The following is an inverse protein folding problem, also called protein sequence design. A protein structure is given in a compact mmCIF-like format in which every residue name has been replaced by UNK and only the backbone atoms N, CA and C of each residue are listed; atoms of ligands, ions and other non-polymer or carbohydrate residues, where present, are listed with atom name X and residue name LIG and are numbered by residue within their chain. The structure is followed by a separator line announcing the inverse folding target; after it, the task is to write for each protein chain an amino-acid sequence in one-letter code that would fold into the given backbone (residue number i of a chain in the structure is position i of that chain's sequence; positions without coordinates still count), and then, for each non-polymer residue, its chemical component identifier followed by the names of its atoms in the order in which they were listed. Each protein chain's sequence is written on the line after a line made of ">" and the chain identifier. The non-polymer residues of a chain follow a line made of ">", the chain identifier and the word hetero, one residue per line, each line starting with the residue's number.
data_IF_621028464394
#
_entry.id   IF_621028464394
#
_cell.length_a   1.000
_cell.length_b   1.000
_cell.length_c   1.000
_cell.angle_alpha   90.00
_cell.angle_beta   90.00
_cell.angle_gamma   90.00
#
_symmetry.space_group_name_H-M   'P 1'
#
loop_
_entity.id
_entity.type
_entity.pdbx_description
1 polymer ?
#
# COMPACT_ATOMS: atom_id res chain seq x y z
N UNK A 1 -22.38 62.18 -143.64
CA UNK A 1 -22.46 63.26 -144.12
C UNK A 1 -23.97 62.80 -144.95
N UNK A 2 -24.92 63.48 -144.95
CA UNK A 2 -25.67 64.64 -144.15
C UNK A 2 -27.23 64.79 -144.53
N UNK A 3 -27.77 65.68 -143.59
CA UNK A 3 -28.57 66.87 -144.04
C UNK A 3 -29.63 65.91 -145.24
N UNK A 4 -31.19 65.71 -144.98
CA UNK A 4 -32.18 66.70 -145.01
C UNK A 4 -33.22 67.63 -146.15
N UNK A 5 -34.22 66.80 -146.33
CA UNK A 5 -35.89 67.99 -147.03
C UNK A 5 -35.10 67.36 -148.60
N UNK A 6 -36.08 67.80 -149.34
CA UNK A 6 -37.75 67.76 -148.89
C UNK A 6 -38.56 68.19 -150.49
N UNK A 7 -39.98 68.45 -150.39
CA UNK A 7 -40.71 69.13 -151.59
C UNK A 7 -40.53 68.22 -153.17
N UNK A 8 -41.38 68.93 -154.06
CA UNK A 8 -42.95 69.12 -153.59
C UNK A 8 -43.61 68.55 -155.46
N UNK A 9 -45.03 67.95 -154.88
CA UNK A 9 -45.49 68.53 -156.41
C UNK A 9 -45.72 67.52 -157.26
N UNK A 10 -46.80 67.34 -158.57
CA UNK A 10 -48.12 67.01 -158.42
C UNK A 10 -48.61 66.81 -159.58
N UNK A 11 -50.04 65.93 -159.95
CA UNK A 11 -50.67 65.46 -160.59
C UNK A 11 -50.72 65.23 -161.93
N UNK A 12 -51.58 64.76 -163.46
CA UNK A 12 -52.79 63.97 -163.63
C UNK A 12 -52.53 63.16 -164.89
N UNK A 13 -53.58 62.03 -164.81
CA UNK A 13 -54.95 61.83 -164.15
C UNK A 13 -55.47 60.88 -165.20
N UNK A 14 -57.06 60.74 -165.24
CA UNK A 14 -57.66 59.97 -166.27
C UNK A 14 -57.36 58.40 -167.11
N UNK A 15 -57.74 57.29 -166.26
CA UNK A 15 -58.51 55.91 -166.43
C UNK A 15 -58.87 55.60 -165.20
N UNK A 16 -60.54 54.73 -165.41
CA UNK A 16 -60.71 54.21 -163.93
C UNK A 16 -62.01 53.11 -164.59
N UNK A 17 -61.93 53.02 -165.65
CA UNK A 17 -62.98 51.55 -165.80
C UNK A 17 -61.97 50.11 -165.67
N UNK A 18 -61.01 50.12 -165.32
CA UNK A 18 -60.27 49.00 -164.45
C UNK A 18 -60.81 48.81 -163.28
N UNK A 19 -61.39 49.45 -162.73
CA UNK A 19 -61.50 49.65 -161.26
C UNK A 19 -62.77 48.52 -161.03
N UNK A 20 -63.68 48.19 -162.06
CA UNK A 20 -64.65 47.12 -161.79
C UNK A 20 -63.61 45.06 -162.25
N UNK A 21 -62.55 45.42 -162.43
CA UNK A 21 -62.23 44.05 -162.25
C UNK A 21 -61.53 44.08 -160.94
N UNK A 22 -60.70 44.91 -160.50
CA UNK A 22 -60.08 45.10 -159.14
C UNK A 22 -61.48 44.44 -158.01
N UNK A 23 -62.34 45.21 -157.70
CA UNK A 23 -63.54 44.92 -156.95
C UNK A 23 -63.79 43.12 -156.84
N UNK A 24 -64.40 42.22 -157.52
CA UNK A 24 -64.07 40.92 -157.36
C UNK A 24 -63.09 40.08 -156.33
N UNK A 25 -61.68 40.99 -157.00
CA UNK A 25 -60.68 40.04 -156.20
C UNK A 25 -60.38 40.46 -154.78
N UNK A 26 -61.19 42.18 -154.42
CA UNK A 26 -60.68 42.49 -153.77
C UNK A 26 -61.97 42.07 -152.26
N UNK A 27 -62.69 41.33 -153.13
CA UNK A 27 -64.03 41.01 -151.55
C UNK A 27 -63.97 39.78 -150.98
N UNK A 28 -62.73 39.19 -151.93
CA UNK A 28 -62.44 37.61 -151.38
C UNK A 28 -61.52 38.27 -150.39
N UNK A 29 -60.73 38.89 -150.70
CA UNK A 29 -59.58 39.43 -149.46
C UNK A 29 -60.38 39.86 -148.20
N UNK A 30 -61.11 40.61 -148.14
CA UNK A 30 -62.23 41.09 -146.81
C UNK A 30 -62.67 39.80 -146.35
N UNK A 31 -62.53 38.69 -146.56
CA UNK A 31 -63.28 37.29 -145.82
C UNK A 31 -61.61 37.22 -144.81
N UNK A 32 -60.71 37.06 -145.17
CA UNK A 32 -59.22 36.65 -144.68
C UNK A 32 -58.86 38.23 -143.49
N UNK A 33 -59.07 39.00 -144.65
CA UNK A 33 -58.75 40.23 -143.60
C UNK A 33 -59.60 40.49 -141.87
N UNK A 34 -60.94 39.96 -142.26
CA UNK A 34 -61.11 39.89 -140.57
C UNK A 34 -61.06 39.27 -139.84
N UNK A 35 -60.23 38.14 -140.02
CA UNK A 35 -60.23 37.04 -139.04
C UNK A 35 -58.55 37.08 -138.59
N UNK A 36 -57.82 38.15 -139.37
CA UNK A 36 -56.67 38.93 -139.27
C UNK A 36 -56.54 40.10 -138.59
N UNK A 37 -57.46 40.87 -138.48
CA UNK A 37 -57.40 41.70 -137.58
C UNK A 37 -57.50 41.41 -136.08
N UNK A 38 -57.01 40.32 -135.52
CA UNK A 38 -55.68 40.72 -135.17
C UNK A 38 -55.71 41.26 -133.89
N UNK A 39 -55.96 41.28 -132.40
CA UNK A 39 -54.86 41.51 -131.31
C UNK A 39 -54.84 42.95 -131.01
N UNK A 40 -55.05 44.15 -131.83
CA UNK A 40 -54.70 45.47 -131.17
C UNK A 40 -55.26 46.23 -130.25
N UNK A 41 -56.14 45.34 -129.20
CA UNK A 41 -56.40 45.76 -127.69
C UNK A 41 -56.27 44.30 -127.00
N UNK A 42 -55.37 43.85 -127.00
CA UNK A 42 -54.12 44.90 -125.86
C UNK A 42 -54.12 45.79 -124.99
N UNK A 43 -54.58 45.55 -123.71
CA UNK A 43 -54.41 45.40 -122.71
C UNK A 43 -55.10 45.24 -121.48
N UNK A 44 -54.78 45.23 -120.56
CA UNK A 44 -54.70 46.09 -118.55
C UNK A 44 -56.10 45.66 -118.16
N UNK A 45 -55.67 44.45 -117.53
CA UNK A 45 -56.33 45.04 -116.02
C UNK A 45 -57.80 45.11 -115.31
N UNK A 46 -57.91 44.20 -114.16
CA UNK A 46 -59.20 44.29 -112.95
C UNK A 46 -60.44 44.27 -112.94
N UNK A 47 -60.85 43.02 -112.22
CA UNK A 47 -61.98 43.60 -111.07
C UNK A 47 -62.80 42.87 -111.58
N UNK A 48 -64.05 41.75 -110.75
CA UNK A 48 -64.45 41.60 -109.50
C UNK A 48 -65.66 40.94 -110.15
N UNK A 49 -66.16 39.98 -109.09
CA UNK A 49 -67.64 39.71 -108.54
C UNK A 49 -68.34 38.57 -109.58
N UNK A 50 -69.13 37.73 -108.96
CA UNK A 50 -69.23 37.12 -107.95
C UNK A 50 -70.59 36.33 -107.94
N UNK A 51 -70.55 34.76 -106.82
CA UNK A 51 -71.87 34.31 -106.05
C UNK A 51 -72.28 33.40 -107.41
N UNK A 52 -72.84 32.11 -106.90
CA UNK A 52 -72.74 31.04 -105.75
C UNK A 52 -73.86 29.87 -106.41
N UNK A 53 -73.55 28.89 -105.99
CA UNK A 53 -74.93 27.49 -105.53
C UNK A 53 -73.62 26.39 -104.95
N UNK A 54 -74.59 25.74 -104.26
CA UNK A 54 -74.02 24.42 -103.48
C UNK A 54 -75.32 23.78 -103.23
N UNK A 55 -75.21 22.36 -102.73
CA UNK A 55 -76.42 21.50 -102.97
C UNK A 55 -76.20 21.17 -101.26
N UNK A 56 -77.25 20.90 -100.57
CA UNK A 56 -77.36 20.25 -98.98
C UNK A 56 -77.41 18.79 -99.26
N UNK A 57 -77.12 18.46 -97.58
CA UNK A 57 -77.40 17.15 -97.15
C UNK A 57 -77.64 17.09 -95.70
N UNK A 58 -78.82 16.69 -94.90
CA UNK A 58 -78.90 16.69 -93.61
C UNK A 58 -77.65 16.28 -93.07
N UNK A 59 -77.52 17.17 -91.85
CA UNK A 59 -76.74 16.45 -90.92
C UNK A 59 -77.00 16.30 -89.28
N UNK A 60 -76.98 14.89 -88.96
CA UNK A 60 -77.06 14.66 -87.46
C UNK A 60 -76.27 15.00 -86.87
N UNK A 61 -76.34 15.66 -85.92
CA UNK A 61 -75.34 15.82 -84.43
C UNK A 61 -75.43 14.93 -83.48
N UNK A 62 -74.17 14.34 -83.17
CA UNK A 62 -74.17 13.62 -81.45
C UNK A 62 -72.61 14.73 -81.25
N UNK A 63 -72.15 13.90 -79.88
CA UNK A 63 -70.89 14.55 -79.23
C UNK A 63 -70.40 13.71 -79.70
N UNK A 64 -68.86 14.45 -80.05
CA UNK A 64 -67.62 14.03 -80.54
C UNK A 64 -66.74 14.42 -78.92
N UNK A 65 -66.49 13.45 -78.68
CA UNK A 65 -65.40 13.41 -77.02
C UNK A 65 -64.19 13.63 -78.03
N UNK A 66 -63.21 14.88 -77.97
CA UNK A 66 -62.13 14.81 -78.70
C UNK A 66 -61.04 14.90 -77.28
N UNK A 67 -60.98 13.71 -77.43
CA UNK A 67 -59.83 13.18 -76.33
C UNK A 67 -58.08 13.76 -76.97
N UNK A 68 -57.58 14.60 -76.22
CA UNK A 68 -56.27 15.29 -75.90
C UNK A 68 -55.27 14.48 -75.38
N UNK A 69 -54.69 13.41 -76.24
CA UNK A 69 -53.68 12.49 -76.00
C UNK A 69 -52.08 12.98 -75.41
N UNK A 70 -51.99 13.42 -74.43
CA UNK A 70 -51.33 13.79 -73.76
C UNK A 70 -50.41 12.26 -73.33
N UNK A 71 -49.07 11.95 -74.02
CA UNK A 71 -48.09 11.21 -73.48
C UNK A 71 -46.99 11.80 -72.24
N UNK A 72 -47.03 11.69 -71.40
CA UNK A 72 -46.18 11.67 -70.40
C UNK A 72 -45.61 10.56 -70.20
N UNK A 73 -44.11 10.21 -69.34
CA UNK A 73 -44.05 9.19 -68.38
C UNK A 73 -44.19 9.50 -67.01
N UNK A 74 -44.70 8.48 -66.88
CA UNK A 74 -44.96 8.24 -64.89
C UNK A 74 -43.41 7.86 -64.24
N UNK A 75 -43.08 8.94 -63.05
CA UNK A 75 -41.94 8.41 -62.90
C UNK A 75 -42.69 8.41 -61.35
N UNK A 76 -41.70 7.83 -60.43
CA UNK A 76 -42.10 7.29 -59.09
C UNK A 76 -42.25 8.61 -58.01
N UNK A 77 -43.14 8.99 -57.16
CA UNK A 77 -43.04 9.93 -56.26
C UNK A 77 -42.06 9.97 -55.55
N UNK A 78 -41.36 8.65 -54.91
CA UNK A 78 -40.45 8.55 -54.44
C UNK A 78 -39.64 7.14 -54.59
N UNK A 79 -38.55 6.98 -55.23
CA UNK A 79 -37.73 6.08 -55.39
C UNK A 79 -36.57 5.58 -54.67
N UNK A 80 -36.44 4.75 -53.81
CA UNK A 80 -35.58 4.62 -53.18
C UNK A 80 -34.70 3.25 -53.46
N UNK A 81 -33.06 3.21 -53.34
CA UNK A 81 -32.24 2.00 -53.43
C UNK A 81 -31.72 1.31 -52.25
N UNK A 82 -32.46 0.86 -51.50
CA UNK A 82 -31.84 0.27 -50.13
C UNK A 82 -30.98 -0.58 -50.25
N UNK A 83 -30.27 -0.92 -49.61
CA UNK A 83 -29.15 -1.78 -49.37
C UNK A 83 -28.71 -1.98 -47.86
N UNK A 84 -28.15 -3.41 -47.55
CA UNK A 84 -28.02 -3.88 -46.40
C UNK A 84 -26.46 -2.76 -45.88
N UNK A 85 -26.37 -2.16 -45.10
CA UNK A 85 -25.05 -1.35 -43.90
C UNK A 85 -24.11 -2.33 -43.31
N UNK A 86 -24.70 -3.26 -42.94
CA UNK A 86 -23.37 -4.28 -42.71
C UNK A 86 -22.73 -5.08 -43.95
N UNK A 87 -21.91 -5.78 -43.44
CA UNK A 87 -21.81 -7.02 -44.73
C UNK A 87 -22.22 -8.51 -44.05
N UNK A 88 -22.33 -9.04 -44.56
CA UNK A 88 -23.00 -10.63 -44.17
C UNK A 88 -23.67 -11.58 -45.24
N UNK A 89 -24.44 -12.85 -44.83
CA UNK A 89 -24.66 -13.62 -45.61
C UNK A 89 -26.69 -13.45 -45.59
N UNK A 90 -27.03 -13.12 -46.38
CA UNK A 90 -28.58 -12.90 -46.18
C UNK A 90 -29.39 -14.86 -46.08
N UNK A 91 -29.80 -14.61 -44.83
CA UNK A 91 -30.59 -15.95 -44.10
C UNK A 91 -32.29 -15.75 -44.49
N UNK A 92 -32.97 -14.77 -44.39
CA UNK A 92 -34.48 -14.18 -44.64
C UNK A 92 -34.50 -13.34 -45.74
N UNK A 93 -35.60 -13.67 -46.86
CA UNK A 93 -36.34 -12.35 -47.56
C UNK A 93 -37.91 -12.46 -47.17
N UNK A 94 -38.28 -11.53 -46.59
CA UNK A 94 -39.15 -11.69 -46.09
C UNK A 94 -40.54 -10.79 -46.97
N UNK A 95 -40.10 -10.23 -48.12
CA UNK A 95 -41.15 -9.75 -49.09
C UNK A 95 -40.92 -10.25 -50.30
N UNK A 96 -41.79 -10.30 -51.15
CA UNK A 96 -42.21 -10.20 -52.54
C UNK A 96 -42.13 -9.19 -53.78
N UNK A 97 -42.14 -9.55 -54.68
CA UNK A 97 -41.92 -8.38 -55.55
C UNK A 97 -43.74 -8.06 -56.04
N UNK A 98 -43.54 -6.48 -56.29
CA UNK A 98 -45.28 -6.17 -56.00
C UNK A 98 -45.93 -6.13 -54.55
N UNK A 99 -44.55 -6.51 -53.64
CA UNK A 99 -45.97 -6.18 -52.32
C UNK A 99 -45.84 -5.14 -52.28
N UNK A 100 -46.31 -4.38 -51.58
CA UNK A 100 -46.47 -3.13 -50.71
C UNK A 100 -46.62 -3.02 -49.12
N UNK A 101 -46.22 -1.80 -48.90
CA UNK A 101 -44.78 -2.48 -47.17
C UNK A 101 -45.21 -0.70 -46.92
N UNK A 102 -45.06 -0.98 -45.31
CA UNK A 102 -45.39 0.26 -44.46
C UNK A 102 -43.94 0.48 -44.28
N UNK A 103 -43.82 1.86 -43.91
CA UNK A 103 -42.23 2.57 -43.52
C UNK A 103 -41.69 1.98 -41.82
N UNK A 104 -40.72 1.32 -41.78
CA UNK A 104 -40.24 0.20 -41.20
C UNK A 104 -40.33 -1.05 -41.45
N UNK A 105 -41.08 -1.69 -41.96
CA UNK A 105 -41.28 -3.07 -42.36
C UNK A 105 -39.93 -3.64 -42.70
N UNK A 106 -39.59 -4.89 -42.02
CA UNK A 106 -38.33 -5.78 -42.62
C UNK A 106 -38.81 -6.34 -43.82
N UNK A 107 -37.54 -6.16 -44.68
CA UNK A 107 -37.62 -6.69 -45.99
C UNK A 107 -37.03 -7.79 -46.11
N UNK A 108 -35.44 -8.09 -45.49
CA UNK A 108 -34.55 -8.93 -45.68
C UNK A 108 -33.48 -9.15 -44.17
N UNK A 109 -32.96 -9.98 -44.23
CA UNK A 109 -32.22 -10.46 -43.24
C UNK A 109 -31.22 -10.62 -43.56
N UNK A 110 -29.91 -10.20 -42.48
CA UNK A 110 -28.35 -10.98 -42.43
C UNK A 110 -28.55 -12.25 -41.23
N UNK A 111 -27.15 -13.19 -41.35
CA UNK A 111 -26.96 -14.02 -40.82
C UNK A 111 -26.05 -12.90 -39.40
N UNK A 112 -26.87 -12.99 -38.12
CA UNK A 112 -26.29 -11.82 -37.35
C UNK A 112 -25.69 -12.91 -35.79
N UNK A 113 -25.79 -14.28 -36.08
CA UNK A 113 -24.81 -15.43 -34.90
C UNK A 113 -23.68 -14.86 -33.90
N UNK A 114 -22.78 -13.55 -34.82
CA UNK A 114 -21.31 -12.99 -34.23
C UNK A 114 -21.41 -11.88 -33.65
N UNK A 115 -22.81 -11.35 -34.24
CA UNK A 115 -23.34 -9.71 -33.95
C UNK A 115 -23.93 -10.15 -32.48
N UNK A 116 -24.78 -11.04 -32.64
CA UNK A 116 -25.75 -11.41 -31.16
C UNK A 116 -24.34 -11.96 -29.81
N UNK A 117 -23.45 -12.57 -30.50
CA UNK A 117 -22.38 -12.85 -29.30
C UNK A 117 -21.71 -11.80 -28.89
N UNK A 118 -21.49 -10.75 -30.27
CA UNK A 118 -20.65 -9.24 -29.75
C UNK A 118 -21.70 -8.15 -28.91
N UNK A 119 -22.91 -8.48 -28.82
CA UNK A 119 -23.91 -7.56 -27.95
C UNK A 119 -23.82 -8.45 -26.93
N UNK A 120 -24.08 -9.58 -26.52
CA UNK A 120 -23.58 -10.82 -25.07
C UNK A 120 -22.31 -10.16 -24.67
N UNK A 121 -21.34 -10.69 -25.31
CA UNK A 121 -19.81 -10.11 -24.76
C UNK A 121 -20.12 -8.67 -23.97
N UNK A 122 -20.56 -7.75 -24.83
CA UNK A 122 -20.40 -6.58 -24.44
C UNK A 122 -21.38 -6.25 -23.50
N UNK A 123 -22.49 -6.36 -23.40
CA UNK A 123 -23.73 -6.54 -21.64
C UNK A 123 -23.23 -7.46 -20.95
N UNK A 124 -22.03 -8.40 -20.94
CA UNK A 124 -21.15 -8.80 -20.28
C UNK A 124 -20.18 -8.30 -19.19
N UNK A 125 -19.48 -7.56 -20.39
CA UNK A 125 -18.02 -6.66 -20.17
C UNK A 125 -19.05 -4.86 -19.67
N UNK A 126 -20.10 -4.65 -19.53
CA UNK A 126 -21.02 -3.95 -18.50
C UNK A 126 -21.27 -4.25 -17.09
N UNK A 127 -21.68 -5.32 -17.47
CA UNK A 127 -22.26 -6.37 -16.03
C UNK A 127 -20.77 -5.83 -15.52
N UNK A 128 -19.74 -6.30 -15.58
CA UNK A 128 -18.72 -6.33 -14.98
C UNK A 128 -18.00 -4.93 -14.32
N UNK A 129 -17.98 -4.13 -15.60
CA UNK A 129 -17.98 -2.65 -15.30
C UNK A 129 -18.74 -2.49 -14.07
N UNK A 130 -19.68 -2.18 -14.03
CA UNK A 130 -20.64 -1.86 -12.58
C UNK A 130 -20.58 -2.53 -11.88
N UNK A 131 -20.07 -4.24 -11.82
CA UNK A 131 -19.83 -4.84 -10.46
C UNK A 131 -18.43 -4.22 -9.39
N UNK A 132 -17.49 -4.08 -10.68
CA UNK A 132 -16.46 -3.65 -9.95
C UNK A 132 -16.40 -1.70 -9.44
N UNK A 133 -17.59 -0.89 -10.39
CA UNK A 133 -17.73 0.24 -9.55
C UNK A 133 -19.19 -0.03 -7.76
N UNK A 134 -19.48 -0.60 -8.20
CA UNK A 134 -20.40 -1.26 -7.15
C UNK A 134 -19.25 -1.55 -6.08
N UNK A 135 -18.34 -1.99 -6.18
CA UNK A 135 -17.29 -2.83 -5.47
C UNK A 135 -16.80 -1.79 -4.57
N UNK A 136 -16.38 -0.85 -5.36
CA UNK A 136 -15.18 0.27 -5.12
C UNK A 136 -16.56 1.13 -3.94
N UNK A 137 -17.83 0.96 -4.54
CA UNK A 137 -18.94 2.36 -3.75
C UNK A 137 -19.21 1.32 -2.21
N UNK A 138 -19.29 0.04 -1.98
CA UNK A 138 -19.28 -0.61 -1.04
C UNK A 138 -18.09 -0.72 -0.14
N UNK A 139 -17.09 -0.73 -0.63
CA UNK A 139 -15.56 -0.49 0.46
C UNK A 139 -15.22 -1.83 0.52
N UNK A 140 -14.83 -1.92 1.79
CA UNK A 140 -14.36 -3.09 3.19
C UNK A 140 -15.83 -3.56 3.15
N UNK A 141 -15.35 -5.26 3.36
CA UNK A 141 -16.62 -5.63 4.31
C UNK A 141 -16.53 -5.52 5.71
N UNK A 142 -18.11 -5.57 6.01
CA UNK A 142 -18.22 -5.97 7.52
C UNK A 142 -17.16 -6.45 8.51
N UNK A 143 -16.84 -7.35 8.22
CA UNK A 143 -15.96 -9.07 8.50
C UNK A 143 -14.48 -8.25 8.62
N UNK A 144 -14.33 -7.27 7.52
CA UNK A 144 -13.07 -7.01 7.53
C UNK A 144 -12.70 -5.50 8.30
N UNK A 145 -13.76 -4.64 8.61
CA UNK A 145 -13.65 -3.59 9.55
C UNK A 145 -14.14 -4.40 10.68
N UNK A 146 -14.96 -5.42 11.09
CA UNK A 146 -14.70 -6.11 12.59
C UNK A 146 -13.24 -6.75 12.79
N UNK A 147 -12.73 -7.59 11.94
CA UNK A 147 -11.79 -7.73 11.90
C UNK A 147 -10.22 -6.41 12.58
N UNK A 148 -9.98 -5.53 11.74
CA UNK A 148 -9.44 -4.15 11.91
C UNK A 148 -9.71 -3.95 13.23
N UNK A 149 -10.75 -3.39 13.83
CA UNK A 149 -11.52 -3.04 14.98
C UNK A 149 -11.02 -4.13 16.23
N UNK A 150 -11.04 -5.13 16.20
CA UNK A 150 -10.70 -6.30 16.97
C UNK A 150 -9.03 -6.39 17.07
N UNK A 151 -8.26 -6.00 15.91
CA UNK A 151 -6.46 -5.65 16.26
C UNK A 151 -6.42 -4.22 16.31
N UNK A 152 -7.32 -3.20 16.65
CA UNK A 152 -7.70 -1.94 17.27
C UNK A 152 -7.44 -2.50 18.96
N UNK A 153 -8.84 -2.87 19.34
CA UNK A 153 -8.87 -3.49 20.76
C UNK A 153 -7.75 -4.30 21.43
N UNK A 154 -7.32 -4.70 20.77
CA UNK A 154 -6.19 -5.83 20.68
C UNK A 154 -4.66 -5.59 21.50
N UNK A 155 -4.12 -4.25 20.54
CA UNK A 155 -3.42 -3.33 20.72
C UNK A 155 -3.80 -2.06 21.71
N UNK A 156 -4.80 -2.35 22.09
CA UNK A 156 -5.20 -0.97 23.01
C UNK A 156 -5.04 -1.75 24.07
N UNK A 157 -5.83 -3.25 24.30
CA UNK A 157 -5.28 -4.02 25.40
C UNK A 157 -3.89 -4.08 26.15
N UNK A 158 -2.78 -4.30 25.03
CA UNK A 158 -1.23 -4.41 25.10
C UNK A 158 -0.69 -2.89 25.58
N UNK A 159 -1.29 -1.71 24.79
CA UNK A 159 -1.09 -0.57 25.65
C UNK A 159 -1.35 -0.42 26.96
N UNK A 160 -2.62 -0.67 27.19
CA UNK A 160 -3.53 -0.49 28.67
C UNK A 160 -2.83 -1.66 29.80
N UNK A 161 -2.28 -2.64 29.46
CA UNK A 161 -0.90 -3.72 30.48
C UNK A 161 0.21 -3.18 30.62
N UNK A 162 0.30 -3.10 29.38
CA UNK A 162 2.12 -2.12 29.27
C UNK A 162 1.95 -0.55 29.99
N UNK A 163 1.22 0.12 29.75
CA UNK A 163 0.95 1.44 30.47
C UNK A 163 0.62 1.10 32.44
N UNK A 164 0.18 0.20 32.72
CA UNK A 164 -0.83 -0.05 33.84
C UNK A 164 0.15 -0.54 34.60
N UNK A 165 0.68 -1.11 33.77
CA UNK A 165 2.06 -2.44 34.91
C UNK A 165 3.06 -1.57 35.78
N UNK A 166 2.84 -0.38 35.61
CA UNK A 166 3.85 0.06 36.65
C UNK A 166 2.80 1.65 37.09
N UNK A 167 2.86 1.31 38.41
CA UNK A 167 1.58 2.66 39.03
C UNK A 167 2.73 3.76 39.44
N UNK A 168 2.24 4.67 39.98
CA UNK A 168 2.88 5.69 40.57
C UNK A 168 3.57 4.89 42.03
N UNK A 169 2.94 4.58 42.84
CA UNK A 169 2.86 3.79 44.11
C UNK A 169 4.32 3.33 44.17
N UNK A 170 4.25 2.44 43.29
CA UNK A 170 5.30 1.85 42.28
C UNK A 170 6.87 2.00 42.47
N UNK A 171 6.87 3.33 41.55
CA UNK A 171 7.69 4.04 41.55
C UNK A 171 7.92 5.10 43.12
N UNK A 172 7.14 5.14 43.49
CA UNK A 172 7.57 6.32 44.75
C UNK A 172 8.04 4.70 45.71
N UNK A 173 8.00 3.44 45.91
CA UNK A 173 8.62 2.56 46.93
C UNK A 173 9.61 2.09 46.34
N UNK A 174 10.20 2.08 45.10
CA UNK A 174 11.65 2.30 44.34
C UNK A 174 11.92 3.11 44.73
N UNK A 175 11.58 4.57 44.62
CA UNK A 175 12.43 5.79 45.32
C UNK A 175 12.63 5.50 47.02
N UNK A 176 11.85 5.49 47.83
CA UNK A 176 11.83 4.98 48.92
C UNK A 176 13.14 3.99 49.35
N UNK A 177 13.21 2.95 48.52
CA UNK A 177 13.90 1.53 48.43
C UNK A 177 15.32 2.73 48.49
N UNK A 178 15.71 2.83 47.38
CA UNK A 178 17.21 3.40 47.27
C UNK A 178 17.27 4.40 47.89
N UNK A 179 16.07 5.38 48.77
CA UNK A 179 17.26 6.86 49.52
C UNK A 179 17.25 5.55 50.83
N UNK A 180 16.58 4.50 51.01
CA UNK A 180 16.97 3.81 52.31
C UNK A 180 18.36 2.85 52.23
N UNK A 181 18.82 2.54 51.44
CA UNK A 181 19.91 1.98 50.58
C UNK A 181 21.17 2.87 50.52
N UNK A 182 20.77 4.58 50.24
CA UNK A 182 21.55 5.38 50.14
C UNK A 182 21.81 5.89 51.49
N UNK A 183 20.54 5.97 52.49
CA UNK A 183 21.09 6.12 53.87
C UNK A 183 21.73 5.24 54.68
N UNK A 184 21.86 3.79 54.75
CA UNK A 184 22.58 2.59 54.91
C UNK A 184 23.99 2.60 54.47
N UNK A 185 24.16 2.94 53.21
CA UNK A 185 26.12 3.26 53.22
C UNK A 185 26.54 4.45 53.19
N UNK A 186 25.86 5.54 53.34
CA UNK A 186 26.19 7.00 54.11
C UNK A 186 25.78 7.08 55.49
N UNK A 187 25.80 5.62 56.50
CA UNK A 187 25.64 5.90 57.84
C UNK A 187 27.48 4.73 58.17
N UNK A 188 27.25 3.87 56.94
CA UNK A 188 28.84 2.75 56.72
C UNK A 188 29.74 3.85 56.25
N UNK A 189 30.29 4.35 55.70
CA UNK A 189 30.81 5.56 54.62
C UNK A 189 31.49 6.43 55.66
N UNK A 190 30.45 6.82 56.79
CA UNK A 190 30.37 7.46 57.70
C UNK A 190 31.55 7.16 59.39
N UNK A 191 31.60 6.06 59.06
CA UNK A 191 32.12 4.78 60.40
C UNK A 191 31.32 4.62 61.21
N UNK A 192 30.21 5.04 61.57
CA UNK A 192 29.42 5.18 63.19
C UNK A 192 29.37 3.72 63.55
N UNK A 193 29.04 2.61 62.33
CA UNK A 193 28.98 1.20 62.67
C UNK A 193 30.30 0.58 62.82
N UNK A 194 30.61 1.09 61.88
CA UNK A 194 32.73 -0.19 61.96
C UNK A 194 33.28 0.57 63.04
N UNK A 195 33.06 1.65 64.05
CA UNK A 195 33.92 2.13 64.91
C UNK A 195 33.70 1.61 65.78
N UNK A 196 32.71 1.41 66.22
CA UNK A 196 31.99 0.29 67.49
C UNK A 196 32.35 -1.12 67.83
N UNK A 197 32.69 -1.62 66.50
CA UNK A 197 33.28 -3.15 66.36
C UNK A 197 35.03 -3.26 66.62
N UNK A 198 35.12 -2.13 65.42
CA UNK A 198 36.82 -2.02 65.97
C UNK A 198 37.46 -1.36 67.12
N UNK A 199 36.24 -0.83 68.12
CA UNK A 199 37.04 -0.18 69.45
C UNK A 199 36.23 -1.61 70.15
N UNK A 200 35.81 -2.04 70.68
CA UNK A 200 35.04 -3.29 70.94
C UNK A 200 36.80 -4.38 70.97
N UNK A 201 36.90 -4.47 69.22
CA UNK A 201 38.12 -5.50 69.16
C UNK A 201 39.52 -4.89 69.73
N UNK A 202 39.35 -3.48 69.86
CA UNK A 202 40.84 -3.01 70.11
C UNK A 202 40.81 -2.86 71.88
N UNK A 203 39.85 -2.55 72.33
CA UNK A 203 39.64 -2.62 73.85
C UNK A 203 39.99 -4.38 74.71
N UNK A 204 39.56 -4.79 73.86
CA UNK A 204 39.73 -6.84 74.32
C UNK A 204 41.11 -7.10 74.00
N UNK A 205 41.38 -6.57 72.79
CA UNK A 205 43.23 -6.97 72.64
C UNK A 205 44.02 -5.86 73.57
N UNK A 206 43.88 -4.97 74.13
CA UNK A 206 44.48 -4.16 75.36
C UNK A 206 44.31 -4.55 76.53
N UNK A 207 42.86 -5.27 76.53
CA UNK A 207 42.75 -5.87 78.06
C UNK A 207 43.29 -7.26 78.04
N UNK A 208 43.31 -8.31 77.27
CA UNK A 208 44.45 -8.96 76.94
C UNK A 208 45.64 -8.84 76.97
N UNK A 209 46.14 -8.10 76.58
CA UNK A 209 47.74 -7.50 76.68
C UNK A 209 47.88 -7.08 77.82
N UNK A 210 47.12 -6.60 78.74
CA UNK A 210 47.48 -6.44 80.29
C UNK A 210 47.42 -7.43 81.65
N UNK A 211 46.15 -8.60 80.49
CA UNK A 211 45.99 -9.91 81.60
C UNK A 211 47.62 -10.81 81.13
N UNK A 212 47.82 -10.80 79.97
CA UNK A 212 49.24 -12.19 79.72
C UNK A 212 50.43 -11.00 80.22
N UNK A 213 50.48 -10.34 80.23
CA UNK A 213 52.07 -9.43 80.61
C UNK A 213 51.66 -9.46 81.99
N UNK A 214 50.74 -9.10 83.05
CA UNK A 214 50.91 -9.43 84.30
C UNK A 214 51.12 -10.92 84.77
N UNK A 215 50.42 -12.08 84.07
CA UNK A 215 50.82 -13.27 84.16
C UNK A 215 52.21 -13.64 83.57
N UNK A 216 52.60 -13.28 82.98
CA UNK A 216 53.83 -13.56 82.26
C UNK A 216 55.12 -13.25 83.33
N UNK A 217 54.45 -11.56 83.80
CA UNK A 217 55.93 -11.36 85.05
C UNK A 217 55.70 -11.92 86.40
N UNK A 218 54.80 -12.27 86.98
CA UNK A 218 54.28 -13.11 88.02
C UNK A 218 55.29 -14.64 87.95
N UNK A 219 54.93 -15.13 86.70
CA UNK A 219 55.44 -16.74 86.58
C UNK A 219 57.12 -16.06 86.11
N UNK A 220 57.69 -15.20 85.90
CA UNK A 220 59.35 -14.60 86.11
C UNK A 220 59.57 -14.45 87.18
N UNK A 221 58.62 -13.57 88.43
CA UNK A 221 58.76 -14.22 89.87
C UNK A 221 59.25 -14.79 90.62
N UNK A 222 58.17 -15.87 90.24
CA UNK A 222 58.11 -17.34 90.69
C UNK A 222 59.63 -18.12 90.63
N UNK A 223 59.72 -17.72 89.25
CA UNK A 223 61.90 -18.34 88.96
C UNK A 223 62.48 -17.82 89.30
N UNK A 224 62.49 -16.50 89.99
CA UNK A 224 63.54 -15.66 90.58
C UNK A 224 63.42 -16.10 91.90
N UNK A 225 62.42 -16.09 92.74
CA UNK A 225 62.14 -16.53 93.96
C UNK A 225 62.62 -18.11 94.29
N UNK A 226 62.30 -19.11 93.40
CA UNK A 226 62.60 -20.95 93.15
C UNK A 226 63.67 -20.61 93.65
N UNK A 227 64.27 -19.75 92.43
CA UNK A 227 66.12 -19.74 92.07
C UNK A 227 66.60 -19.55 93.48
N UNK A 228 66.22 -18.34 93.68
CA UNK A 228 66.60 -17.96 94.93
C UNK A 228 66.68 -19.31 96.47
N UNK A 229 65.67 -19.50 96.19
CA UNK A 229 65.42 -21.25 97.08
C UNK A 229 66.07 -22.11 97.16
N UNK A 230 66.18 -22.34 95.70
CA UNK A 230 67.24 -23.87 95.55
C UNK A 230 68.42 -22.75 96.00
N UNK A 231 69.06 -21.91 95.47
CA UNK A 231 70.42 -21.43 96.01
C UNK A 231 70.96 -21.49 97.54
N UNK A 232 69.53 -21.02 98.47
CA UNK A 232 69.71 -21.04 99.94
C UNK A 232 69.69 -22.81 100.57
N UNK A 233 69.08 -23.57 99.64
CA UNK A 233 69.13 -24.90 99.90
C UNK A 233 70.52 -25.32 99.74
N UNK A 234 71.25 -25.29 98.70
CA UNK A 234 72.27 -25.72 98.40
C UNK A 234 73.69 -25.03 99.01
N UNK A 235 73.32 -24.26 99.72
CA UNK A 235 74.60 -23.33 100.88
C UNK A 235 74.11 -23.83 101.84
N UNK A 236 73.02 -24.03 102.30
CA UNK A 236 72.82 -25.09 103.35
C UNK A 236 73.07 -26.43 103.63
N UNK A 237 72.78 -27.36 102.49
CA UNK A 237 72.98 -28.54 102.30
C UNK A 237 74.75 -28.95 102.30
N UNK A 238 75.15 -27.78 101.91
CA UNK A 238 76.64 -28.20 101.51
C UNK A 238 77.28 -27.58 102.74
N UNK A 239 76.82 -26.73 103.52
CA UNK A 239 77.15 -26.46 104.82
C UNK A 239 77.32 -28.22 105.82
N UNK A 240 76.13 -28.47 105.63
CA UNK A 240 75.69 -29.57 106.59
C UNK A 240 76.39 -30.65 105.97
N UNK A 241 76.68 -31.18 105.12
CA UNK A 241 77.48 -32.35 104.64
C UNK A 241 78.86 -31.81 105.14
N UNK A 242 79.84 -31.00 104.44
CA UNK A 242 80.84 -30.10 104.95
C UNK A 242 81.49 -30.20 106.81
N UNK A 243 80.44 -29.93 107.56
CA UNK A 243 80.18 -30.19 109.06
C UNK A 243 80.11 -31.75 109.32
N UNK A 244 79.62 -32.83 108.83
CA UNK A 244 79.23 -34.11 109.09
C UNK A 244 80.87 -34.77 108.49
N UNK A 245 81.40 -34.62 107.76
CA UNK A 245 82.63 -34.87 106.91
C UNK A 245 83.80 -34.65 107.89
N UNK A 246 83.65 -33.55 108.34
CA UNK A 246 84.47 -32.93 109.02
C UNK A 246 84.30 -33.73 110.58
N UNK A 247 83.04 -33.82 111.23
CA UNK A 247 82.84 -34.35 112.63
C UNK A 247 83.45 -36.06 112.39
N UNK A 248 82.70 -36.94 111.30
CA UNK A 248 83.13 -38.44 110.63
C UNK A 248 84.91 -38.60 110.96
N UNK A 249 85.97 -37.96 110.29
CA UNK A 249 86.76 -37.35 110.62
C UNK A 249 87.62 -36.79 111.97
N UNK A 250 86.78 -36.00 112.61
CA UNK A 250 87.24 -36.02 114.16
C UNK A 250 86.96 -37.76 115.16
N UNK A 251 85.85 -38.13 114.89
CA UNK A 251 84.95 -39.29 115.54
C UNK A 251 86.12 -40.48 115.30
N UNK A 252 86.58 -40.76 114.13
CA UNK A 252 87.29 -41.68 113.81
C UNK A 252 88.28 -42.16 114.43
N UNK A 253 88.95 -40.77 114.76
CA UNK A 253 90.26 -40.79 115.53
C UNK A 253 89.97 -41.19 117.27
N UNK A 254 88.66 -41.39 118.00
CA UNK A 254 88.53 -42.20 118.68
C UNK A 254 87.43 -43.35 119.03
N UNK A 255 87.76 -43.88 117.34
CA UNK A 255 86.23 -45.40 117.47
C UNK A 255 84.96 -45.46 117.24
N UNK A 256 84.74 -43.68 117.24
CA UNK A 256 82.80 -43.41 117.36
C UNK A 256 82.78 -43.45 116.00
N UNK A 257 81.47 -43.59 115.93
CA UNK A 257 80.63 -43.21 114.39
C UNK A 257 79.84 -42.03 114.58
N UNK A 258 79.06 -41.32 113.57
CA UNK A 258 78.58 -40.23 113.96
C UNK A 258 76.88 -40.61 114.27
N UNK A 259 76.18 -39.69 114.65
CA UNK A 259 75.19 -39.64 114.88
C UNK A 259 73.89 -39.48 114.24
N UNK A 260 72.81 -40.91 114.47
CA UNK A 260 71.68 -40.54 113.49
C UNK A 260 71.27 -39.38 113.14
N UNK A 261 71.06 -38.37 114.31
CA UNK A 261 70.27 -37.06 114.18
C UNK A 261 70.89 -36.24 112.86
N UNK A 262 72.42 -36.32 113.35
CA UNK A 262 73.58 -35.71 111.84
C UNK A 262 73.15 -35.77 110.78
N UNK A 263 72.94 -37.24 110.63
CA UNK A 263 72.46 -38.03 109.32
C UNK A 263 71.31 -37.64 108.64
N UNK A 264 70.12 -37.99 109.73
CA UNK A 264 68.98 -37.64 109.09
C UNK A 264 68.38 -35.94 109.27
N UNK A 265 69.58 -35.08 109.41
CA UNK A 265 69.68 -33.92 109.57
C UNK A 265 70.35 -33.20 107.97
N UNK A 266 71.21 -33.73 107.41
CA UNK A 266 72.12 -33.98 106.19
C UNK A 266 70.50 -34.34 105.37
N UNK A 267 70.37 -35.63 105.59
CA UNK A 267 68.79 -36.52 104.77
C UNK A 267 67.77 -35.44 104.41
N UNK A 268 67.66 -34.29 105.53
CA UNK A 268 66.19 -33.62 105.48
C UNK A 268 66.94 -32.35 104.64
N UNK A 269 68.20 -31.64 104.86
CA UNK A 269 68.82 -30.96 103.79
C UNK A 269 68.87 -31.03 102.33
N UNK A 270 69.47 -32.12 102.16
CA UNK A 270 69.04 -32.98 100.45
C UNK A 270 68.15 -32.98 100.38
N UNK A 271 66.91 -33.46 100.87
CA UNK A 271 65.37 -33.29 100.16
C UNK A 271 64.63 -32.06 100.19
N UNK A 272 65.55 -31.05 100.72
CA UNK A 272 64.86 -29.41 101.06
C UNK A 272 65.84 -28.92 99.36
N UNK A 273 66.58 -29.43 99.12
CA UNK A 273 67.51 -29.14 97.69
C UNK A 273 66.86 -29.64 96.78
N UNK A 274 66.53 -31.19 96.77
CA UNK A 274 66.03 -31.57 95.47
C UNK A 274 64.50 -31.07 95.20
N UNK A 275 63.70 -30.68 96.31
CA UNK A 275 62.61 -30.48 96.70
C UNK A 275 62.15 -28.74 95.70
N UNK A 276 63.53 -27.78 96.43
CA UNK A 276 63.67 -26.39 95.75
C UNK A 276 63.94 -26.79 93.98
N UNK A 277 64.81 -27.75 93.65
CA UNK A 277 65.50 -27.70 92.23
C UNK A 277 64.04 -28.05 91.22
N UNK A 278 63.75 -29.26 91.89
CA UNK A 278 61.94 -29.57 91.57
C UNK A 278 61.02 -27.88 91.48
N UNK A 279 60.68 -27.26 92.65
CA UNK A 279 59.98 -25.89 92.33
C UNK A 279 60.56 -25.34 91.23
N UNK A 280 61.81 -24.71 90.93
CA UNK A 280 62.52 -24.09 90.03
C UNK A 280 62.37 -24.86 88.42
N UNK A 281 62.60 -25.84 88.01
CA UNK A 281 61.62 -26.98 87.37
C UNK A 281 60.51 -26.64 86.66
N UNK A 282 59.62 -26.46 87.88
CA UNK A 282 58.18 -26.03 87.80
C UNK A 282 58.09 -24.67 87.39
N UNK A 283 58.37 -23.56 88.31
CA UNK A 283 58.19 -22.00 87.91
C UNK A 283 58.78 -22.29 86.29
N UNK A 284 60.41 -22.62 85.56
CA UNK A 284 60.76 -22.63 84.65
C UNK A 284 59.74 -23.13 83.77
N UNK A 285 59.09 -23.73 83.59
CA UNK A 285 57.76 -24.65 82.65
C UNK A 285 56.32 -23.52 82.66
N UNK A 286 56.19 -23.35 84.25
CA UNK A 286 55.27 -22.47 84.24
C UNK A 286 55.49 -20.77 83.42
N UNK A 287 56.60 -20.60 83.31
CA UNK A 287 56.92 -18.86 82.80
C UNK A 287 57.55 -19.49 81.28
N UNK A 288 57.50 -21.09 80.38
CA UNK A 288 57.40 -20.65 79.17
C UNK A 288 56.14 -21.17 78.76
N UNK A 289 55.22 -21.49 79.83
CA UNK A 289 53.81 -21.44 79.35
C UNK A 289 53.07 -20.46 79.26
N UNK A 290 53.08 -19.38 80.24
CA UNK A 290 53.17 -17.99 80.54
C UNK A 290 53.34 -17.34 78.60
N UNK A 291 54.47 -17.55 78.41
CA UNK A 291 54.98 -17.01 77.04
C UNK A 291 54.39 -17.51 75.88
N UNK A 292 54.26 -19.16 76.18
CA UNK A 292 53.43 -19.68 74.71
C UNK A 292 52.11 -19.23 75.16
N UNK A 293 50.93 -19.08 76.14
CA UNK A 293 49.64 -18.01 76.33
C UNK A 293 49.77 -16.70 75.76
N UNK A 294 51.14 -16.02 76.38
CA UNK A 294 50.97 -14.89 75.99
C UNK A 294 50.92 -14.27 74.20
N UNK A 295 51.71 -15.13 73.70
CA UNK A 295 51.77 -15.25 72.02
C UNK A 295 50.76 -15.33 71.45
N UNK A 296 49.74 -16.65 72.08
CA UNK A 296 48.73 -17.22 71.36
C UNK A 296 47.03 -16.75 71.59
N UNK A 297 47.19 -16.10 72.79
CA UNK A 297 46.01 -14.65 73.41
C UNK A 297 46.39 -13.74 72.42
N UNK A 298 47.68 -12.81 72.06
CA UNK A 298 47.76 -12.21 71.29
C UNK A 298 47.17 -12.25 69.88
N UNK A 299 47.53 -13.32 69.23
CA UNK A 299 47.60 -13.42 67.91
C UNK A 299 46.10 -13.77 67.73
N UNK A 300 45.32 -14.40 68.35
CA UNK A 300 43.86 -14.21 68.68
C UNK A 300 43.05 -13.24 68.25
N UNK A 301 43.53 -12.40 69.46
CA UNK A 301 42.91 -10.93 69.69
C UNK A 301 43.07 -10.22 68.35
N UNK A 302 44.21 -9.58 68.22
CA UNK A 302 44.82 -9.42 66.79
C UNK A 302 44.17 -10.37 65.29
N UNK A 303 43.43 -11.04 65.71
CA UNK A 303 43.25 -11.97 64.49
C UNK A 303 41.42 -11.46 64.81
N UNK A 304 40.78 -11.28 65.65
CA UNK A 304 39.68 -10.61 66.08
C UNK A 304 39.35 -9.00 65.33
N UNK A 305 40.75 -8.26 65.93
CA UNK A 305 40.53 -6.85 65.44
C UNK A 305 40.41 -6.73 63.77
N UNK A 306 41.39 -7.31 63.16
CA UNK A 306 41.30 -7.95 61.54
C UNK A 306 40.61 -8.13 60.94
N UNK A 307 39.27 -9.21 61.70
CA UNK A 307 38.04 -9.98 61.31
C UNK A 307 37.22 -8.65 61.14
N UNK A 308 37.18 -7.69 62.66
CA UNK A 308 36.30 -6.95 62.48
C UNK A 308 36.55 -5.87 61.21
N UNK A 309 37.44 -5.16 61.20
CA UNK A 309 37.87 -4.49 60.02
C UNK A 309 37.36 -4.78 58.74
N UNK A 310 37.80 -6.41 58.28
CA UNK A 310 37.45 -6.99 57.15
C UNK A 310 35.37 -6.69 57.04
N UNK A 311 34.88 -7.09 57.99
CA UNK A 311 33.56 -7.27 58.14
C UNK A 311 32.83 -5.92 57.53
N UNK A 312 33.59 -4.42 58.35
CA UNK A 312 33.07 -3.58 57.72
C UNK A 312 33.45 -3.26 56.13
N UNK A 313 34.26 -3.77 55.77
CA UNK A 313 34.72 -3.75 54.00
C UNK A 313 33.85 -4.59 53.41
N UNK A 314 33.35 -5.45 53.83
CA UNK A 314 32.50 -6.49 53.20
C UNK A 314 30.88 -5.68 53.41
N UNK A 315 30.84 -4.89 54.77
CA UNK A 315 29.16 -4.49 54.90
C UNK A 315 29.15 -2.95 54.13
N UNK A 316 30.03 -2.43 53.80
CA UNK A 316 30.19 -1.20 52.84
C UNK A 316 30.03 -1.64 51.11
N UNK A 317 30.78 -3.01 50.78
CA UNK A 317 30.43 -3.62 49.61
C UNK A 317 28.89 -3.57 49.54
N UNK A 318 28.03 -4.50 50.22
CA UNK A 318 27.24 -5.31 50.34
C UNK A 318 25.95 -3.73 50.41
N UNK A 319 26.22 -2.47 51.13
CA UNK A 319 25.74 -1.64 50.63
C UNK A 319 25.84 -0.66 49.53
N UNK A 320 26.77 -0.90 48.96
CA UNK A 320 27.22 -0.18 47.60
C UNK A 320 26.30 -1.19 46.56
N UNK A 321 25.93 -2.45 46.86
CA UNK A 321 25.37 -3.31 45.90
C UNK A 321 23.96 -3.24 46.02
N UNK A 322 23.33 -2.74 47.02
CA UNK A 322 22.01 -2.27 47.76
C UNK A 322 21.38 -0.84 46.81
N UNK A 323 22.96 -0.65 47.03
CA UNK A 323 22.71 1.20 46.19
C UNK A 323 22.02 0.71 44.74
N UNK A 324 22.99 0.06 44.11
CA UNK A 324 23.03 -0.16 42.61
C UNK A 324 22.22 -1.35 42.50
N UNK A 325 21.72 -2.25 43.12
CA UNK A 325 20.12 -2.74 42.31
C UNK A 325 19.07 -1.85 42.69
N UNK A 326 18.67 -1.44 43.72
CA UNK A 326 18.00 0.00 44.02
C UNK A 326 17.98 0.96 42.92
N UNK A 327 18.63 1.59 42.72
CA UNK A 327 18.74 2.52 41.49
C UNK A 327 18.99 1.55 40.03
N UNK A 328 19.01 0.32 40.09
CA UNK A 328 18.70 -0.39 38.47
C UNK A 328 17.30 -0.69 38.56
N UNK A 329 16.72 -1.14 39.49
CA UNK A 329 15.35 -0.91 39.90
C UNK A 329 14.48 -0.05 38.94
N UNK A 330 14.88 1.19 40.11
CA UNK A 330 13.94 2.40 39.52
C UNK A 330 14.05 3.04 38.48
N UNK A 331 15.28 2.90 37.40
CA UNK A 331 15.60 2.76 36.45
C UNK A 331 14.79 1.77 35.02
N UNK A 332 14.43 0.50 35.87
CA UNK A 332 13.30 -0.71 35.28
C UNK A 332 12.28 0.30 35.10
N UNK A 333 11.88 1.00 36.14
CA UNK A 333 10.73 1.76 36.15
C UNK A 333 9.99 3.07 35.53
N UNK A 334 11.68 3.43 35.27
CA UNK A 334 11.54 5.25 34.60
C UNK A 334 12.26 5.61 33.32
N UNK A 335 13.22 4.64 33.35
CA UNK A 335 14.37 4.74 32.54
C UNK A 335 13.88 3.76 30.53
N UNK A 336 14.34 4.44 30.16
CA UNK A 336 14.08 4.82 28.39
C UNK A 336 13.74 3.38 27.97
N UNK A 337 14.23 2.38 28.60
CA UNK A 337 13.48 0.61 27.99
C UNK A 337 11.74 0.91 28.30
N UNK A 338 11.25 1.48 29.95
CA UNK A 338 10.29 1.92 29.96
C UNK A 338 9.40 2.80 28.94
N UNK A 339 9.64 3.72 28.63
CA UNK A 339 9.16 4.60 27.86
C UNK A 339 9.28 3.98 26.53
N UNK A 340 10.23 3.59 25.95
CA UNK A 340 10.20 3.16 24.11
C UNK A 340 9.69 1.66 24.31
N UNK A 341 9.03 0.90 25.83
CA UNK A 341 7.97 -0.29 25.12
C UNK A 341 6.26 0.58 25.10
N UNK A 342 6.20 1.93 25.91
CA UNK A 342 5.17 2.71 25.84
C UNK A 342 4.69 3.20 24.28
N UNK A 343 5.92 3.84 24.07
CA UNK A 343 5.67 4.13 22.77
C UNK A 343 5.85 3.48 21.37
N UNK A 344 6.26 1.94 21.50
CA UNK A 344 6.19 0.91 20.72
C UNK A 344 4.75 0.43 20.53
N UNK A 345 3.95 0.34 22.01
CA UNK A 345 2.79 0.04 21.78
C UNK A 345 1.71 0.84 21.20
N UNK A 346 2.15 2.08 21.68
CA UNK A 346 1.31 3.03 21.16
C UNK A 346 1.55 3.53 19.66
N UNK A 347 2.65 3.46 19.01
CA UNK A 347 2.82 2.85 17.43
C UNK A 347 2.10 1.42 16.98
N UNK A 348 1.65 0.88 17.53
CA UNK A 348 0.96 -0.61 17.84
C UNK A 348 -0.59 0.01 17.36
N UNK A 349 -0.94 0.72 18.36
CA UNK A 349 -2.34 1.06 18.28
C UNK A 349 -2.57 2.50 17.20
N UNK A 350 -1.78 3.34 16.68
CA UNK A 350 -1.50 4.08 15.71
C UNK A 350 -1.95 3.01 14.47
N UNK A 351 -0.52 2.32 14.06
CA UNK A 351 -0.76 1.58 12.81
C UNK A 351 -1.92 0.65 12.93
N UNK A 352 -2.80 0.18 14.01
CA UNK A 352 -3.86 -0.68 13.79
C UNK A 352 -5.08 0.37 13.40
N UNK A 353 -4.94 1.57 14.02
CA UNK A 353 -5.97 2.47 13.86
C UNK A 353 -5.59 3.16 12.32
N UNK A 354 -4.55 3.20 12.01
CA UNK A 354 -4.39 3.63 10.23
C UNK A 354 -4.72 2.83 9.58
N UNK A 355 -4.81 1.71 9.71
CA UNK A 355 -5.65 0.70 8.89
C UNK A 355 -6.95 0.39 8.39
N UNK A 356 -7.44 0.22 10.37
CA UNK A 356 -8.76 0.49 10.30
C UNK A 356 -9.54 1.59 9.48
N UNK A 357 -8.89 2.56 9.79
CA UNK A 357 -9.09 4.13 9.01
C UNK A 357 -9.24 4.14 7.22
N UNK A 358 -7.78 3.18 6.71
CA UNK A 358 -8.01 2.90 5.30
C UNK A 358 -8.81 1.77 4.89
N UNK A 359 -9.83 0.81 5.80
CA UNK A 359 -10.53 0.12 5.33
C UNK A 359 -12.26 0.78 5.48
N UNK A 360 -12.23 1.88 6.38
CA UNK A 360 -13.18 3.17 6.12
C UNK A 360 -13.30 3.94 5.49
N UNK A 361 -11.89 4.23 4.75
CA UNK A 361 -11.93 4.83 3.30
C UNK A 361 -12.47 5.07 2.02
N UNK A 362 -13.87 5.01 1.97
CA UNK A 362 -14.36 4.41 0.57
C UNK A 362 -13.36 4.79 -0.16
N UNK A 363 -13.66 4.57 -1.72
CA UNK A 363 -12.72 4.22 -2.94
C UNK A 363 -12.49 5.96 -3.20
N UNK A 364 -11.42 6.29 -3.73
CA UNK A 364 -10.96 7.91 -3.96
C UNK A 364 -11.89 8.15 -5.29
N UNK A 365 -12.30 9.59 -4.76
CA UNK A 365 -12.98 10.35 -6.30
C UNK A 365 -12.17 9.83 -7.63
N UNK A 366 -10.88 9.88 -7.31
CA UNK A 366 -9.99 9.15 -8.33
C UNK A 366 -10.21 7.91 -8.77
N UNK A 367 -10.25 6.82 -8.23
CA UNK A 367 -10.65 5.40 -8.32
C UNK A 367 -12.26 5.52 -8.86
N UNK A 368 -13.17 6.45 -8.24
CA UNK A 368 -14.34 6.21 -8.91
C UNK A 368 -14.95 6.74 -10.04
N UNK A 369 -13.94 7.72 -10.12
CA UNK A 369 -13.91 8.28 -12.09
C UNK A 369 -13.28 7.41 -12.79
N UNK A 370 -12.04 6.88 -12.48
CA UNK A 370 -12.00 5.73 -13.24
C UNK A 370 -12.44 4.46 -14.05
N UNK A 371 -13.39 3.87 -12.86
CA UNK A 371 -14.40 2.82 -13.17
C UNK A 371 -15.71 3.39 -13.54
N UNK A 372 -16.34 4.65 -13.51
CA UNK A 372 -17.28 5.00 -14.26
C UNK A 372 -16.95 5.46 -15.78
N UNK A 373 -15.34 5.76 -15.52
CA UNK A 373 -15.24 5.57 -17.27
C UNK A 373 -14.82 4.54 -17.59
N UNK A 374 -14.81 3.26 -17.47
CA UNK A 374 -14.87 1.88 -17.44
C UNK A 374 -16.42 1.91 -17.88
N UNK A 375 -17.12 2.07 -17.34
CA UNK A 375 -18.41 1.74 -17.24
C UNK A 375 -19.40 2.55 -18.69
N UNK A 376 -19.41 3.72 -18.80
CA UNK A 376 -19.01 4.74 -19.75
C UNK A 376 -18.44 4.03 -21.48
N UNK A 377 -17.48 3.25 -21.27
CA UNK A 377 -16.79 2.86 -22.31
C UNK A 377 -17.87 1.17 -22.77
N UNK A 378 -17.49 0.39 -21.84
CA UNK A 378 -18.76 -0.46 -22.25
C UNK A 378 -19.69 -0.78 -22.62
N UNK A 379 -20.87 0.70 -22.47
CA UNK A 379 -21.54 0.98 -22.47
C UNK A 379 -21.75 1.59 -24.07
N UNK A 380 -20.64 2.00 -24.36
CA UNK A 380 -20.51 2.91 -25.88
C UNK A 380 -20.25 1.34 -26.75
N UNK A 381 -19.31 0.48 -26.19
CA UNK A 381 -19.38 -0.41 -26.97
C UNK A 381 -20.45 -1.78 -26.80
N UNK A 382 -21.45 -1.90 -26.02
CA UNK A 382 -22.97 -2.67 -26.21
C UNK A 382 -23.63 -1.86 -27.14
N UNK A 383 -23.71 -0.10 -27.38
CA UNK A 383 -24.40 0.71 -28.30
C UNK A 383 -23.54 0.71 -29.84
N UNK A 384 -22.59 -0.03 -29.76
CA UNK A 384 -21.92 -0.43 -31.22
C UNK A 384 -22.32 -1.79 -31.46
N UNK A 385 -22.21 -2.45 -30.88
CA UNK A 385 -22.49 -4.19 -30.87
C UNK A 385 -24.26 -3.67 -31.40
N UNK A 386 -25.01 -3.20 -30.71
CA UNK A 386 -26.29 -3.35 -30.56
C UNK A 386 -26.78 -2.24 -32.74
N UNK A 387 -26.23 -1.31 -32.36
CA UNK A 387 -25.95 -0.66 -33.60
C UNK A 387 -25.41 -1.78 -34.94
N UNK A 388 -24.53 -2.74 -34.54
CA UNK A 388 -23.99 -3.30 -35.65
C UNK A 388 -25.57 -4.89 -35.71
N UNK A 389 -26.08 -5.28 -34.99
CA UNK A 389 -26.61 -6.03 -34.74
C UNK A 389 -28.19 -5.32 -35.69
N UNK A 390 -28.46 -4.67 -35.54
CA UNK A 390 -29.93 -3.44 -36.03
C UNK A 390 -29.62 -3.88 -37.79
N UNK A 391 -28.14 -3.35 -37.92
CA UNK A 391 -28.23 -3.03 -39.65
C UNK A 391 -27.88 -4.73 -40.30
N UNK A 392 -28.28 -5.42 -39.52
CA UNK A 392 -28.80 -6.88 -39.90
C UNK A 392 -29.80 -6.74 -40.77
N UNK A 393 -31.21 -6.28 -40.42
CA UNK A 393 -32.28 -6.30 -40.82
C UNK A 393 -32.54 -4.60 -41.40
N UNK A 394 -32.97 -5.30 -43.25
CA UNK A 394 -33.10 -4.52 -44.56
C UNK A 394 -34.60 -3.85 -44.12
N UNK A 395 -34.90 -2.25 -43.84
CA UNK A 395 -35.76 -1.95 -43.62
C UNK A 395 -36.38 -1.09 -44.91
N UNK A 396 -37.95 -0.95 -44.70
CA UNK A 396 -38.56 0.01 -45.60
C UNK A 396 -38.06 2.32 -45.00
N UNK A 397 -37.98 2.33 -45.77
CA UNK A 397 -37.53 3.97 -45.49
C UNK A 397 -39.27 4.50 -45.44
N UNK A 398 -40.07 4.09 -46.58
CA UNK A 398 -40.95 5.01 -46.59
C UNK A 398 -42.16 3.76 -46.59
N UNK A 399 -43.51 4.03 -46.46
CA UNK A 399 -44.59 2.71 -47.18
C UNK A 399 -44.60 3.07 -48.94
N UNK A 400 -44.73 2.05 -49.60
CA UNK A 400 -44.36 1.87 -51.06
C UNK A 400 -44.43 0.55 -51.54
N UNK A 401 -44.48 -0.06 -53.08
CA UNK A 401 -43.93 -1.43 -53.44
C UNK A 401 -42.87 -1.82 -53.86
N UNK A 402 -42.69 -2.70 -53.47
CA UNK A 402 -41.15 -3.30 -53.95
C UNK A 402 -40.99 -3.99 -55.07
N UNK A 403 -40.32 -3.03 -56.25
CA UNK A 403 -40.07 -3.37 -57.66
C UNK A 403 -39.26 -4.14 -58.30
N UNK A 404 -38.36 -3.91 -57.37
CA UNK A 404 -36.79 -5.33 -57.59
C UNK A 404 -36.29 -5.47 -56.56
N UNK A 405 -36.53 -7.05 -56.52
CA UNK A 405 -35.16 -7.86 -55.34
C UNK A 405 -33.99 -8.39 -55.80
N UNK A 406 -32.70 -8.10 -55.67
CA UNK A 406 -31.33 -8.29 -56.19
C UNK A 406 -31.10 -8.91 -54.95
N UNK A 407 -31.84 -9.67 -54.21
CA UNK A 407 -30.93 -10.63 -53.12
C UNK A 407 -31.50 -11.91 -53.43
N UNK A 408 -30.59 -12.97 -53.06
CA UNK A 408 -30.75 -14.54 -52.92
C UNK A 408 -30.50 -14.84 -51.25
N UNK A 409 -31.14 -16.16 -50.77
CA UNK A 409 -30.72 -15.93 -49.78
C UNK A 409 -29.19 -17.31 -50.08
N UNK A 410 -28.43 -17.04 -48.71
CA UNK A 410 -27.24 -17.76 -49.18
C UNK A 410 -26.10 -16.42 -49.68
N UNK A 411 -26.46 -15.76 -49.96
CA UNK A 411 -25.56 -14.66 -51.02
C UNK A 411 -25.04 -13.78 -50.09
N UNK A 412 -23.46 -13.44 -50.23
CA UNK A 412 -23.04 -12.56 -48.82
C UNK A 412 -23.43 -10.78 -49.81
N UNK A 413 -23.53 -10.03 -48.73
CA UNK A 413 -23.63 -8.80 -49.30
C UNK A 413 -21.94 -7.38 -48.87
N UNK A 414 -22.01 -7.10 -49.75
CA UNK A 414 -20.71 -6.20 -49.24
C UNK A 414 -21.14 -4.82 -49.34
N UNK A 415 -20.61 -3.84 -49.26
CA UNK A 415 -20.33 -2.66 -49.40
C UNK A 415 -19.75 -2.08 -50.56
N UNK A 416 -19.37 -3.12 -51.50
CA UNK A 416 -18.37 -2.77 -52.81
C UNK A 416 -19.12 -3.55 -53.88
N UNK A 417 -20.19 -4.02 -53.46
CA UNK A 417 -20.63 -4.66 -54.95
C UNK A 417 -22.37 -4.06 -54.85
N UNK A 418 -23.13 -4.19 -56.31
CA UNK A 418 -24.04 -3.94 -56.28
C UNK A 418 -25.47 -5.04 -56.31
N UNK A 419 -24.39 -6.09 -56.25
CA UNK A 419 -25.27 -7.84 -55.56
C UNK A 419 -26.12 -6.78 -54.17
N UNK A 420 -27.43 -7.55 -54.07
CA UNK A 420 -27.77 -7.26 -52.56
C UNK A 420 -29.02 -5.91 -52.34
N UNK A 421 -28.85 -5.21 -53.19
CA UNK A 421 -29.94 -3.65 -53.56
C UNK A 421 -31.23 -4.25 -53.85
N UNK A 422 -32.33 -3.72 -52.95
CA UNK A 422 -33.66 -3.81 -53.30
C UNK A 422 -34.39 -2.02 -53.32
N UNK A 423 -35.44 -2.23 -53.99
CA UNK A 423 -35.80 -1.11 -55.45
C UNK A 423 -37.34 -0.55 -54.29
N UNK A 424 -37.72 0.08 -53.55
CA UNK A 424 -39.17 0.74 -53.68
C UNK A 424 -39.24 2.33 -54.43
N UNK A 425 -40.84 2.64 -54.51
CA UNK A 425 -41.23 3.11 -55.83
C UNK A 425 -42.72 3.38 -54.70
#
# INVERSE_FOLDING_TARGET
>A
MATVAGARRSERGRRRWIIWAVVILALVGLCVAGVLFAQNATQGAAAQAAAANWAQQDVVSGPIDASVNATGNIEPMAESNIQFVGAGNVTEILVREGQQVAAGAPLARLDAADLELSVVSAEADLKQARADYDALLAGSSAEEIAQAQAQVAQAQGQLAQTSGSVTQADVNAARANLESARARLARLERGEASDTSVQQAQANLEQARTQVSATKERARLDVETSANALRNAQDEFSRIYGDNRRLEGELARFGLTIDQAALDQEATAKRAMDDADTGLKQAQIAYEDAKQQEITTLAAREADVRAAQNTSGDSLADARAQVQTAQAELNRLTGTNRTGSVEASRAGVESAQAALDKLRASATPSQLAISEAGIARAEAALKQAQRSQEQTTLVAPFAGTITKINLRLGESTSLSSASGAMTIA
#
